data_IF_423239507583
#
_entry.id   IF_423239507583
#
_cell.length_a   1.000
_cell.length_b   1.000
_cell.length_c   1.000
_cell.angle_alpha   90.00
_cell.angle_beta   90.00
_cell.angle_gamma   90.00
#
_symmetry.space_group_name_H-M   'P 1'
#
loop_
_entity.id
_entity.type
_entity.pdbx_description
1 polymer ?
#
# COMPACT_ATOMS: atom_id res chain seq x y z
N UNK A 1 -22.07 -41.90 5.88
CA UNK A 1 -20.67 -42.13 5.31
C UNK A 1 -19.85 -41.55 5.85
N UNK A 2 -18.78 -41.46 6.67
CA UNK A 2 -18.20 -40.45 7.57
C UNK A 2 -16.87 -40.35 6.31
N UNK A 3 -16.57 -39.37 5.95
CA UNK A 3 -15.55 -39.38 4.87
C UNK A 3 -14.35 -38.42 5.68
N UNK A 4 -13.89 -39.23 6.15
CA UNK A 4 -12.33 -39.27 6.89
C UNK A 4 -11.04 -38.57 5.93
N UNK A 5 -11.43 -36.93 6.24
CA UNK A 5 -10.74 -36.28 5.44
C UNK A 5 -8.83 -37.13 6.34
N UNK A 6 -7.64 -37.49 5.45
CA UNK A 6 -6.63 -37.77 5.77
C UNK A 6 -6.39 -36.43 6.69
N UNK A 7 -5.66 -36.44 8.37
CA UNK A 7 -5.23 -35.34 8.76
C UNK A 7 -3.88 -34.58 8.28
N UNK A 8 -3.05 -35.00 7.61
CA UNK A 8 -2.49 -34.61 6.90
C UNK A 8 -2.68 -33.92 5.37
N UNK A 9 -3.75 -33.58 5.08
CA UNK A 9 -4.54 -32.58 3.98
C UNK A 9 -4.75 -31.22 4.56
N UNK A 10 -4.94 -31.01 6.06
CA UNK A 10 -5.49 -30.25 6.80
C UNK A 10 -4.37 -29.70 6.98
N UNK A 11 -3.05 -30.42 7.58
CA UNK A 11 -2.04 -30.11 8.17
C UNK A 11 -1.30 -29.15 6.73
N UNK A 12 -1.73 -30.04 5.38
CA UNK A 12 -0.38 -28.87 4.53
C UNK A 12 -1.71 -27.56 4.08
N UNK A 13 -2.87 -27.57 3.99
CA UNK A 13 -3.87 -26.70 3.87
C UNK A 13 -3.21 -25.06 5.36
N UNK A 14 -2.38 -25.59 5.87
CA UNK A 14 -1.63 -24.61 7.22
C UNK A 14 -0.28 -24.66 6.74
N UNK A 15 0.19 -24.71 5.10
CA UNK A 15 1.36 -23.78 4.31
C UNK A 15 0.95 -22.12 4.66
N UNK A 16 0.79 -21.84 5.69
CA UNK A 16 0.82 -20.16 5.87
C UNK A 16 1.85 -19.25 4.69
N UNK A 17 1.14 -19.02 4.19
CA UNK A 17 2.33 -17.69 3.44
C UNK A 17 3.33 -17.05 4.44
N UNK A 18 3.91 -17.78 4.47
CA UNK A 18 5.36 -16.56 5.08
C UNK A 18 5.26 -15.61 4.09
N UNK A 19 4.41 -14.30 4.26
CA UNK A 19 4.99 -13.16 3.65
C UNK A 19 6.51 -12.48 4.45
N UNK A 20 7.55 -13.15 3.67
CA UNK A 20 8.70 -12.82 3.86
C UNK A 20 8.92 -11.30 3.27
N UNK A 21 8.89 -10.29 4.56
CA UNK A 21 9.17 -8.68 4.29
C UNK A 21 10.31 -8.67 3.87
N UNK A 22 10.96 -8.36 3.16
CA UNK A 22 12.38 -7.98 2.57
C UNK A 22 13.08 -6.91 3.27
N UNK A 23 12.39 -5.83 3.26
CA UNK A 23 12.34 -4.42 3.01
C UNK A 23 11.46 -3.75 3.79
N UNK A 24 11.85 -2.79 4.69
CA UNK A 24 11.21 -1.67 5.53
C UNK A 24 11.26 -0.28 4.93
N UNK A 25 9.62 0.45 4.31
CA UNK A 25 10.23 1.56 4.17
C UNK A 25 9.25 2.43 5.64
N UNK A 26 10.51 2.97 6.17
CA UNK A 26 9.74 4.14 7.08
C UNK A 26 9.45 5.13 6.43
N UNK A 27 8.38 6.31 6.59
CA UNK A 27 7.42 7.37 5.35
C UNK A 27 6.99 8.02 7.01
N UNK A 28 7.79 9.35 6.60
CA UNK A 28 7.58 9.94 7.50
C UNK A 28 6.98 11.55 6.89
N UNK A 29 6.16 12.10 7.33
CA UNK A 29 5.45 13.58 7.23
C UNK A 29 6.03 14.27 8.23
N UNK A 30 6.80 15.05 7.13
CA UNK A 30 7.35 16.43 8.75
C UNK A 30 6.74 17.51 7.39
N UNK A 31 5.89 17.65 6.39
CA UNK A 31 4.83 18.86 6.09
C UNK A 31 4.38 19.56 7.07
N UNK A 32 4.07 20.70 7.01
CA UNK A 32 2.78 21.56 7.46
C UNK A 32 1.22 20.52 6.60
N UNK A 33 0.68 19.94 7.96
CA UNK A 33 -0.68 19.05 7.65
C UNK A 33 -0.70 17.52 7.29
N UNK A 34 -1.87 17.36 6.75
CA UNK A 34 -2.10 16.18 6.58
C UNK A 34 -1.73 15.81 4.78
N UNK A 35 -0.53 14.90 4.36
CA UNK A 35 -0.55 14.20 3.20
C UNK A 35 -1.08 13.28 3.22
N UNK A 36 -1.37 12.45 1.43
CA UNK A 36 -1.82 11.06 0.89
C UNK A 36 -0.47 10.37 0.55
N UNK A 37 0.06 9.59 1.09
CA UNK A 37 0.52 8.51 0.12
C UNK A 37 0.38 8.05 -0.84
N UNK A 38 0.73 8.04 -1.48
CA UNK A 38 0.46 7.22 -2.96
C UNK A 38 1.53 6.03 -3.19
N UNK A 39 1.50 4.85 -3.74
CA UNK A 39 2.10 3.93 -3.80
C UNK A 39 1.91 3.26 -4.95
N UNK A 40 2.90 3.14 -5.95
CA UNK A 40 2.81 2.18 -7.05
C UNK A 40 3.55 1.01 -7.24
N UNK A 41 3.46 -0.04 -7.02
CA UNK A 41 4.15 -1.21 -7.51
C UNK A 41 4.34 -2.15 -8.55
N UNK A 42 5.15 -3.25 -8.90
CA UNK A 42 5.33 -3.89 -10.13
C UNK A 42 3.44 -4.47 -10.07
N UNK A 43 3.37 -4.30 -11.87
CA UNK A 43 1.96 -4.75 -12.29
C UNK A 43 1.47 -6.02 -11.87
N UNK A 44 0.52 -6.12 -11.89
CA UNK A 44 0.22 -7.72 -11.91
C UNK A 44 0.68 -8.17 -10.14
N UNK A 45 0.82 -7.32 -9.52
CA UNK A 45 1.63 -7.89 -7.64
C UNK A 45 0.50 -7.30 -7.28
N UNK A 46 0.08 -7.61 -5.96
CA UNK A 46 -0.77 -7.30 -4.86
C UNK A 46 -0.47 -5.60 -4.46
N UNK A 47 -1.06 -4.70 -4.10
CA UNK A 47 -0.29 -3.22 -3.85
C UNK A 47 -0.25 -3.08 -2.13
N UNK A 48 1.20 -2.57 -1.95
CA UNK A 48 1.08 -3.00 -0.62
C UNK A 48 0.62 -1.37 0.23
N UNK A 49 -0.71 -1.31 1.32
CA UNK A 49 -1.10 -0.90 1.89
C UNK A 49 -2.23 -0.06 0.80
N UNK A 50 -2.74 -1.32 -0.64
CA UNK A 50 -3.55 -1.21 -1.24
C UNK A 50 -3.16 0.28 -1.89
N UNK A 51 -2.21 0.47 -2.33
CA UNK A 51 -1.17 1.43 -2.87
C UNK A 51 -1.35 2.75 -2.34
N UNK A 52 -2.23 2.95 -1.10
CA UNK A 52 -1.76 4.66 -0.61
C UNK A 52 -2.70 4.54 1.19
N UNK A 53 -2.17 5.81 1.73
CA UNK A 53 -2.55 5.79 2.74
C UNK A 53 -2.78 7.91 2.99
N UNK A 54 -3.70 7.88 4.25
CA UNK A 54 -3.30 9.16 4.66
C UNK A 54 -2.10 9.69 5.54
N UNK A 55 -1.31 10.24 5.78
CA UNK A 55 -0.20 10.58 7.12
C UNK A 55 -0.40 11.90 7.38
N UNK A 56 -0.50 11.71 8.61
CA UNK A 56 -0.86 13.16 9.73
C UNK A 56 0.50 14.37 9.82
N UNK A 57 0.35 14.82 9.96
CA UNK A 57 1.08 16.11 10.40
C UNK A 57 2.43 15.92 11.78
N UNK A 58 3.85 14.87 11.32
CA UNK A 58 4.58 14.20 12.17
C UNK A 58 4.61 13.22 12.21
N UNK A 59 3.44 12.39 11.74
CA UNK A 59 3.13 11.52 12.11
C UNK A 59 4.03 10.46 10.83
N UNK A 60 4.45 9.45 11.03
CA UNK A 60 5.11 7.97 10.61
C UNK A 60 4.51 6.48 10.41
N UNK A 61 4.96 6.50 9.06
CA UNK A 61 4.27 4.55 9.10
C UNK A 61 5.29 4.04 8.92
N UNK A 62 5.55 2.67 8.76
CA UNK A 62 6.12 1.82 8.47
C UNK A 62 5.65 0.90 7.39
N UNK A 63 6.02 0.42 6.39
CA UNK A 63 5.54 -0.20 5.18
C UNK A 63 6.90 -1.31 4.67
N UNK A 64 6.10 -2.60 4.73
CA UNK A 64 6.84 -3.52 4.45
C UNK A 64 6.67 -4.31 3.06
N UNK A 65 7.81 -4.14 2.14
CA UNK A 65 7.73 -4.60 1.19
C UNK A 65 8.24 -6.32 0.97
N UNK A 66 7.76 -6.90 -0.12
CA UNK A 66 8.98 -7.93 -0.66
C UNK A 66 10.27 -7.97 -1.38
N UNK A 67 10.80 -8.71 -1.43
CA UNK A 67 12.49 -9.14 -1.94
C UNK A 67 12.56 -8.36 -3.36
N UNK A 68 11.19 -9.12 -4.33
CA UNK A 68 11.16 -8.31 -5.61
C UNK A 68 10.85 -7.45 -5.94
N UNK A 69 10.27 -6.54 -4.87
CA UNK A 69 9.15 -5.39 -4.98
C UNK A 69 10.00 -4.58 -5.35
N UNK A 70 9.42 -3.80 -6.50
CA UNK A 70 9.87 -2.35 -7.66
C UNK A 70 8.72 -1.09 -7.48
N UNK A 71 8.74 -0.13 -7.60
CA UNK A 71 7.68 0.77 -7.96
C UNK A 71 8.32 2.10 -7.35
N UNK A 72 6.81 2.75 -6.90
CA UNK A 72 7.31 4.59 -6.13
C UNK A 72 5.87 4.80 -5.03
N UNK A 73 6.82 5.19 -4.31
CA UNK A 73 6.21 6.32 -3.40
C UNK A 73 6.02 7.88 -3.93
N UNK A 74 4.83 8.32 -3.36
CA UNK A 74 4.85 9.69 -3.72
C UNK A 74 3.92 10.28 -2.60
N UNK A 75 4.08 11.91 -2.56
CA UNK A 75 2.92 12.87 -1.60
C UNK A 75 2.28 13.35 -2.41
N UNK A 76 0.98 13.13 -1.78
CA UNK A 76 -0.18 13.86 -2.48
C UNK A 76 -0.58 14.85 -1.58
N UNK A 77 -0.85 16.10 -2.06
CA UNK A 77 -1.24 17.31 -1.36
C UNK A 77 -2.37 17.99 -1.56
N UNK A 78 -3.07 18.70 -0.76
CA UNK A 78 -4.45 19.60 -0.75
C UNK A 78 -5.11 18.94 -1.38
N UNK A 79 -5.33 17.59 -0.56
CA UNK A 79 -6.64 16.18 -0.92
C UNK A 79 -7.79 17.15 0.11
N UNK A 80 -8.95 17.13 -1.22
CA UNK A 80 -10.54 17.20 -0.79
C UNK A 80 -10.90 15.71 0.08
N UNK A 81 -11.62 15.68 1.55
CA UNK A 81 -12.11 14.28 1.55
C UNK A 81 -13.40 13.88 1.70
N UNK A 82 -14.15 15.01 0.63
CA UNK A 82 -15.11 14.35 0.32
C UNK A 82 -15.15 13.39 -0.74
N UNK A 83 -14.60 14.70 -2.01
CA UNK A 83 -14.07 13.70 -3.03
C UNK A 83 -12.81 13.11 -2.99
N UNK A 84 -12.17 12.90 -2.69
CA UNK A 84 -10.81 12.35 -2.29
C UNK A 84 -9.94 12.55 -3.53
N UNK A 85 -9.89 13.45 -4.12
CA UNK A 85 -9.47 14.59 -5.13
C UNK A 85 -8.20 14.95 -4.61
N UNK A 86 -7.10 14.87 -4.46
CA UNK A 86 -5.78 15.65 -4.84
C UNK A 86 -5.48 16.51 -5.96
N UNK A 87 -4.66 18.29 -5.16
CA UNK A 87 -4.30 19.20 -6.16
C UNK A 87 -3.32 18.21 -6.84
N UNK A 88 -2.18 17.57 -6.36
CA UNK A 88 -1.01 16.98 -6.82
C UNK A 88 -0.88 15.53 -6.42
N UNK A 89 -0.28 14.98 -7.48
CA UNK A 89 -0.16 13.60 -7.29
C UNK A 89 -1.64 12.75 -7.30
N UNK A 90 -2.92 13.31 -7.59
CA UNK A 90 -3.51 12.64 -7.32
C UNK A 90 -3.77 11.06 -7.85
N UNK A 91 -4.66 10.34 -8.01
CA UNK A 91 -4.56 9.44 -8.30
C UNK A 91 -5.81 8.28 -8.55
N UNK A 92 -6.31 8.97 -9.74
CA UNK A 92 -8.09 8.81 -9.80
C UNK A 92 -9.12 8.70 -8.91
N UNK A 93 -8.90 9.80 -7.60
CA UNK A 93 -9.75 10.53 -6.72
C UNK A 93 -9.97 9.52 -5.89
N UNK A 94 -9.04 8.78 -5.38
CA UNK A 94 -8.98 7.20 -4.05
C UNK A 94 -7.64 8.00 -3.11
N UNK A 95 -8.20 7.64 -1.94
CA UNK A 95 -6.92 7.71 -0.79
C UNK A 95 -6.48 5.77 -1.18
N UNK A 96 -6.64 4.97 -2.00
CA UNK A 96 -6.14 3.49 -2.05
C UNK A 96 -6.28 3.62 -3.63
N UNK A 97 -4.86 4.02 -3.77
CA UNK A 97 -4.49 4.09 -5.65
C UNK A 97 -5.00 2.85 -6.20
N UNK A 98 -4.55 2.20 -5.62
CA UNK A 98 -4.88 0.47 -5.94
C UNK A 98 -4.32 0.45 -7.28
N UNK A 99 -3.00 0.68 -7.59
CA UNK A 99 -2.14 0.61 -8.81
C UNK A 99 -2.37 1.61 -9.76
N UNK A 100 -3.30 2.47 -9.69
CA UNK A 100 -3.24 4.21 -10.48
C UNK A 100 -2.00 4.99 -9.86
N UNK A 101 -1.20 5.44 -10.82
CA UNK A 101 -0.03 6.25 -10.80
C UNK A 101 -0.13 7.59 -10.16
N UNK A 102 0.24 8.25 -9.64
CA UNK A 102 -0.08 9.42 -9.75
C UNK A 102 0.23 10.36 -10.98
N UNK A 103 -0.83 11.58 -10.82
CA UNK A 103 -1.16 12.45 -12.00
C UNK A 103 0.28 13.81 -11.40
N UNK A 104 1.00 13.92 -12.65
CA UNK A 104 1.89 14.91 -12.50
C UNK A 104 1.46 16.41 -12.24
N UNK A 105 1.81 17.09 -10.91
CA UNK A 105 3.46 17.03 -10.87
C UNK A 105 2.93 15.98 -9.28
N UNK A 106 4.48 15.14 -9.71
CA UNK A 106 4.63 13.83 -8.35
C UNK A 106 6.01 14.10 -8.23
N UNK A 107 6.79 13.72 -7.20
CA UNK A 107 7.91 13.46 -6.70
C UNK A 107 8.27 11.98 -6.64
#
# INVERSE_FOLDING_TARGET
MKLLMPSCIFSILVCFFLEINAVEFKIKNNERGEIWVGIQGNPGHPHLKNGGFKLAQGAQKSVNAPDNWAGRFWARTWCNQGSNHCLTGNCANKVKCNGFGGEPPAT
#
